data_IF_580730857650
#
_entry.id   IF_580730857650
#
_cell.length_a   1.000
_cell.length_b   1.000
_cell.length_c   1.000
_cell.angle_alpha   90.00
_cell.angle_beta   90.00
_cell.angle_gamma   90.00
#
_symmetry.space_group_name_H-M   'P 1'
#
loop_
_entity.id
_entity.type
_entity.pdbx_description
1 polymer ?
#
# COMPACT_ATOMS: atom_id res chain seq x y z
N UNK A 1 -39.91 -1.92 -56.25
CA UNK A 1 -40.25 -1.33 -55.48
C UNK A 1 -39.92 -2.48 -53.89
N UNK A 2 -39.21 -2.17 -53.37
CA UNK A 2 -39.18 -1.63 -51.73
C UNK A 2 -39.52 -2.44 -51.04
N UNK A 3 -39.50 -2.67 -49.80
CA UNK A 3 -38.64 -2.91 -48.91
C UNK A 3 -38.48 -3.73 -47.97
N UNK A 4 -37.45 -4.67 -47.66
CA UNK A 4 -36.15 -3.83 -46.83
C UNK A 4 -36.83 -4.35 -45.06
N UNK A 5 -36.54 -5.17 -44.28
CA UNK A 5 -35.75 -5.27 -42.78
C UNK A 5 -35.12 -6.88 -42.89
N UNK A 6 -33.94 -7.05 -42.99
CA UNK A 6 -33.09 -8.17 -42.46
C UNK A 6 -32.72 -7.62 -40.96
N UNK A 7 -32.52 -8.58 -39.93
CA UNK A 7 -32.66 -8.56 -38.80
C UNK A 7 -31.04 -8.65 -38.95
N UNK A 8 -30.00 -7.77 -38.36
CA UNK A 8 -28.79 -7.61 -38.19
C UNK A 8 -28.58 -8.12 -36.95
N UNK A 9 -28.52 -9.19 -36.33
CA UNK A 9 -27.73 -9.39 -35.44
C UNK A 9 -26.32 -9.07 -35.40
N UNK A 10 -26.02 -8.29 -34.18
CA UNK A 10 -25.01 -7.30 -33.53
C UNK A 10 -24.52 -8.11 -32.81
N UNK A 11 -23.41 -8.99 -32.85
CA UNK A 11 -22.42 -9.25 -32.27
C UNK A 11 -21.80 -8.28 -31.42
N UNK A 12 -22.22 -8.43 -30.02
CA UNK A 12 -21.83 -7.11 -29.08
C UNK A 12 -20.62 -8.01 -28.12
N UNK A 13 -19.01 -8.06 -28.78
CA UNK A 13 -18.15 -8.05 -28.39
C UNK A 13 -18.11 -7.26 -26.93
N UNK A 14 -18.53 -8.12 -26.04
CA UNK A 14 -18.57 -7.76 -24.14
C UNK A 14 -17.13 -8.15 -24.29
N UNK A 15 -15.70 -6.64 -24.31
CA UNK A 15 -14.39 -6.54 -23.75
C UNK A 15 -15.10 -6.96 -22.03
N UNK A 16 -15.22 -8.12 -21.57
CA UNK A 16 -14.64 -7.84 -20.39
C UNK A 16 -13.71 -7.53 -19.94
N UNK A 17 -13.20 -6.74 -19.24
CA UNK A 17 -12.30 -6.20 -18.82
C UNK A 17 -11.70 -7.01 -17.64
N UNK A 18 -10.95 -7.91 -17.75
CA UNK A 18 -10.32 -8.59 -16.35
C UNK A 18 -9.83 -7.57 -15.46
N UNK A 19 -10.61 -7.76 -14.64
CA UNK A 19 -10.15 -6.84 -13.47
C UNK A 19 -8.53 -7.47 -12.88
N UNK A 20 -7.67 -6.88 -13.83
CA UNK A 20 -6.43 -6.55 -12.70
C UNK A 20 -6.89 -7.22 -11.34
N UNK A 21 -6.86 -8.27 -10.65
CA UNK A 21 -7.02 -8.19 -9.17
C UNK A 21 -5.31 -8.17 -8.91
N UNK A 22 -5.01 -6.73 -8.19
CA UNK A 22 -4.44 -6.16 -7.56
C UNK A 22 -4.00 -7.12 -6.32
N UNK A 23 -3.23 -7.88 -6.13
CA UNK A 23 -3.01 -8.62 -5.01
C UNK A 23 -2.52 -7.62 -4.64
N UNK A 24 -3.43 -7.45 -3.43
CA UNK A 24 -2.90 -6.33 -2.46
C UNK A 24 -2.15 -7.38 -1.60
N UNK A 25 -0.33 -7.08 -1.60
CA UNK A 25 0.94 -7.52 -0.93
C UNK A 25 0.11 -7.55 -0.11
N UNK A 26 0.23 -8.82 0.29
CA UNK A 26 0.23 -9.09 2.49
C UNK A 26 1.07 -8.98 3.15
N UNK A 27 0.92 -8.16 4.05
CA UNK A 27 1.87 -7.70 5.07
C UNK A 27 2.98 -8.73 5.32
N UNK A 28 3.64 -9.42 5.15
CA UNK A 28 4.66 -10.20 5.30
C UNK A 28 5.61 -10.19 6.07
N UNK A 29 5.99 -9.19 6.40
CA UNK A 29 7.62 -8.53 7.88
C UNK A 29 6.89 -7.73 8.21
N UNK A 30 6.94 -7.79 10.08
CA UNK A 30 6.27 -7.47 11.24
C UNK A 30 7.12 -7.69 12.08
N UNK A 31 6.62 -6.22 13.27
CA UNK A 31 7.60 -6.37 14.23
C UNK A 31 6.74 -5.76 15.64
N UNK A 32 6.84 -6.41 16.22
CA UNK A 32 5.98 -5.80 18.11
C UNK A 32 6.93 -4.72 18.30
N UNK A 33 6.12 -3.67 19.15
CA UNK A 33 7.13 -2.66 19.79
C UNK A 33 6.17 -2.18 20.94
N UNK A 34 6.74 -1.71 21.63
CA UNK A 34 6.13 -0.92 22.94
C UNK A 34 6.35 0.29 23.37
N UNK A 35 6.84 0.78 24.66
CA UNK A 35 7.52 1.99 24.77
C UNK A 35 7.94 2.88 23.79
N UNK A 36 9.38 2.50 22.64
CA UNK A 36 9.63 3.98 22.30
C UNK A 36 8.88 4.15 20.92
N UNK A 37 7.32 3.43 20.60
CA UNK A 37 7.02 3.92 19.67
C UNK A 37 6.27 5.09 19.94
N UNK A 38 5.77 5.35 21.79
CA UNK A 38 5.13 6.35 21.53
C UNK A 38 5.87 7.29 22.88
N UNK A 39 7.09 6.47 23.61
CA UNK A 39 7.87 7.44 23.96
C UNK A 39 8.65 8.32 23.53
N UNK A 40 9.23 7.71 22.04
CA UNK A 40 10.79 7.47 21.76
C UNK A 40 10.58 8.46 20.15
N UNK A 41 9.03 8.90 19.89
CA UNK A 41 8.34 10.20 18.61
C UNK A 41 9.46 10.68 17.26
N UNK A 42 10.42 10.92 18.35
CA UNK A 42 11.32 12.06 17.31
C UNK A 42 12.23 11.09 16.25
N UNK A 43 12.10 9.60 16.52
CA UNK A 43 12.91 9.17 15.43
C UNK A 43 11.85 7.75 15.23
N UNK A 44 11.40 7.39 16.15
CA UNK A 44 10.42 5.74 16.05
C UNK A 44 9.59 5.54 14.95
N UNK A 45 8.78 6.70 15.04
CA UNK A 45 7.44 6.60 13.63
C UNK A 45 8.27 6.82 11.99
N UNK A 46 9.16 7.21 12.16
CA UNK A 46 10.50 7.74 11.00
C UNK A 46 11.12 6.59 10.71
N UNK A 47 11.31 5.48 11.44
CA UNK A 47 12.49 4.64 11.47
C UNK A 47 11.51 3.15 11.08
N UNK A 48 10.22 3.38 11.95
CA UNK A 48 9.50 2.58 11.44
C UNK A 48 9.13 2.34 10.02
N UNK A 49 8.62 3.99 9.20
CA UNK A 49 8.39 4.23 8.17
C UNK A 49 9.30 3.19 7.33
N UNK A 50 10.17 3.90 7.34
CA UNK A 50 11.86 3.30 6.53
C UNK A 50 12.25 2.31 6.58
N UNK A 51 11.93 1.25 7.68
CA UNK A 51 12.50 -0.07 8.07
C UNK A 51 12.78 -0.73 6.87
N UNK A 52 11.51 -0.59 5.88
CA UNK A 52 10.94 -2.01 5.63
C UNK A 52 9.95 -2.92 6.37
N UNK A 53 9.45 -2.94 7.46
CA UNK A 53 8.58 -3.78 8.21
C UNK A 53 7.58 -3.29 7.04
N UNK A 54 6.11 -4.05 7.29
CA UNK A 54 5.12 -3.79 6.89
C UNK A 54 4.16 -4.58 7.59
N UNK A 55 4.06 -4.56 8.70
CA UNK A 55 3.31 -4.32 9.45
C UNK A 55 4.35 -4.10 10.76
N UNK A 56 3.40 -3.45 11.73
CA UNK A 56 3.59 -3.35 13.05
C UNK A 56 2.23 -3.44 14.24
N UNK A 57 3.03 -4.11 15.18
CA UNK A 57 1.58 -4.63 16.55
C UNK A 57 2.27 -3.79 17.52
N UNK A 58 1.52 -2.45 17.83
CA UNK A 58 1.61 -1.59 19.05
C UNK A 58 1.34 -2.58 20.43
N UNK A 59 2.56 -2.64 20.73
CA UNK A 59 2.38 -3.58 22.22
C UNK A 59 2.42 -2.92 23.33
N UNK A 60 1.45 -2.84 24.83
CA UNK A 60 0.04 -3.73 24.44
C UNK A 60 -1.32 -3.09 25.31
N UNK A 61 -2.69 -3.19 24.42
CA UNK A 61 -3.59 -2.63 26.01
C UNK A 61 -3.86 -3.84 26.28
N UNK A 62 -3.96 -3.50 28.08
CA UNK A 62 -4.37 -3.95 29.23
C UNK A 62 -5.53 -3.28 29.03
N UNK A 63 -6.64 -4.33 29.79
CA UNK A 63 -8.28 -4.04 30.20
C UNK A 63 -8.30 -4.47 31.69
N UNK A 64 -8.78 -3.32 32.46
CA UNK A 64 -8.64 -3.52 34.05
C UNK A 64 -10.52 -3.82 34.06
N UNK A 65 -10.85 -4.85 35.29
CA UNK A 65 -12.01 -5.31 35.79
C UNK A 65 -13.23 -4.43 35.55
N UNK A 66 -13.25 -3.09 35.13
CA UNK A 66 -13.95 -2.01 34.90
C UNK A 66 -14.23 -1.98 33.41
N UNK A 67 -13.34 -2.65 32.50
CA UNK A 67 -13.14 -2.41 31.20
C UNK A 67 -12.71 -1.19 30.41
N UNK A 68 -11.94 -0.29 31.32
CA UNK A 68 -10.83 0.42 31.23
C UNK A 68 -9.57 0.27 30.35
N UNK A 69 -9.13 0.73 29.46
CA UNK A 69 -8.16 0.54 28.54
C UNK A 69 -6.65 1.46 29.59
N UNK A 70 -5.92 0.45 29.32
CA UNK A 70 -4.84 1.44 29.74
C UNK A 70 -3.63 0.78 28.72
N UNK A 71 -2.10 1.66 28.31
CA UNK A 71 -1.25 1.36 27.17
C UNK A 71 -0.19 0.66 28.44
N UNK A 72 0.45 -0.21 28.18
CA UNK A 72 1.85 -1.24 28.97
C UNK A 72 1.46 -0.90 30.24
N UNK A 73 0.63 -0.52 30.61
CA UNK A 73 0.07 -0.46 32.49
C UNK A 73 1.07 0.67 32.87
N UNK A 74 1.18 2.14 31.48
CA UNK A 74 1.59 2.91 31.78
C UNK A 74 1.12 4.56 31.34
N UNK A 75 -0.16 4.42 30.79
CA UNK A 75 -0.75 5.36 30.60
C UNK A 75 -2.43 4.72 30.44
N UNK A 76 -3.54 5.56 30.88
CA UNK A 76 -4.90 5.77 30.53
C UNK A 76 -5.30 5.78 28.97
N UNK A 77 -5.71 4.81 28.34
CA UNK A 77 -5.80 4.86 26.89
C UNK A 77 -7.51 5.40 26.46
N UNK A 78 -8.26 4.57 27.05
CA UNK A 78 -10.13 4.84 27.04
C UNK A 78 -10.79 4.74 28.09
N UNK A 79 -11.41 5.56 28.67
CA UNK A 79 -12.45 4.89 29.76
C UNK A 79 -14.26 5.50 29.23
N UNK A 80 -14.95 5.23 29.72
CA UNK A 80 -15.98 5.02 29.12
C UNK A 80 -16.55 5.62 27.85
N UNK A 81 -16.48 4.50 27.26
CA UNK A 81 -16.11 5.04 26.08
C UNK A 81 -15.53 6.62 25.07
N UNK A 82 -14.74 7.06 26.05
CA UNK A 82 -13.96 8.20 25.22
C UNK A 82 -12.51 7.98 25.20
N UNK A 83 -11.53 8.42 24.65
CA UNK A 83 -10.26 8.45 24.34
C UNK A 83 -9.86 9.55 25.54
N UNK A 84 -8.93 9.27 26.15
CA UNK A 84 -8.18 9.65 27.51
C UNK A 84 -6.92 9.98 27.15
N UNK A 85 -5.68 9.03 26.26
CA UNK A 85 -4.49 9.22 26.09
C UNK A 85 -3.79 10.21 25.90
N UNK A 86 -4.21 10.92 25.24
CA UNK A 86 -4.11 12.19 24.85
C UNK A 86 -3.21 13.17 26.26
N UNK A 87 -3.67 12.93 27.59
CA UNK A 87 -3.64 13.75 28.45
C UNK A 87 -2.38 13.02 28.94
N UNK A 88 -1.83 12.10 28.37
CA UNK A 88 -0.30 11.27 28.88
C UNK A 88 0.58 11.24 27.68
N UNK A 89 0.48 11.41 26.54
CA UNK A 89 0.51 11.54 24.75
C UNK A 89 -0.40 12.03 23.95
N UNK A 90 -0.11 13.34 23.66
CA UNK A 90 -1.03 14.13 22.88
C UNK A 90 -0.55 14.13 21.04
N UNK A 91 -0.14 13.37 20.80
CA UNK A 91 0.42 13.18 19.53
C UNK A 91 0.03 11.64 19.27
N UNK A 92 -0.12 10.78 20.11
CA UNK A 92 -0.35 8.83 19.55
C UNK A 92 -1.01 8.79 19.03
N UNK A 93 -2.52 9.26 18.65
CA UNK A 93 -3.19 9.10 17.87
C UNK A 93 -2.64 9.76 15.94
N UNK A 94 -2.17 10.52 16.22
CA UNK A 94 -1.61 10.95 15.00
C UNK A 94 -0.18 9.94 14.68
N UNK A 95 0.65 9.85 15.49
CA UNK A 95 2.01 9.35 15.26
C UNK A 95 1.52 8.01 14.69
N UNK A 96 0.31 7.13 15.20
CA UNK A 96 -0.28 5.75 15.08
C UNK A 96 -0.55 5.70 13.68
N UNK A 97 -1.35 7.37 13.04
CA UNK A 97 -1.59 7.10 11.77
C UNK A 97 -0.32 7.10 10.86
N UNK A 98 0.77 7.80 11.27
CA UNK A 98 1.91 8.55 10.21
C UNK A 98 2.47 7.31 10.03
N UNK A 99 2.50 5.89 10.20
CA UNK A 99 2.99 4.47 10.53
C UNK A 99 2.69 4.27 9.04
N UNK A 100 1.64 4.53 8.64
CA UNK A 100 1.06 3.77 7.36
C UNK A 100 1.44 5.24 5.92
N UNK A 101 1.59 6.46 6.50
CA UNK A 101 1.95 7.98 5.59
C UNK A 101 3.53 7.68 5.07
N UNK A 102 2.85 8.08 3.59
CA UNK A 102 4.40 7.92 2.97
C UNK A 102 5.26 8.47 3.02
N UNK A 103 7.03 8.11 2.68
CA UNK A 103 7.33 7.42 2.58
C UNK A 103 6.99 6.02 3.32
N UNK A 104 6.22 4.94 3.05
CA UNK A 104 6.24 3.30 4.41
C UNK A 104 6.52 2.36 3.30
N UNK A 105 6.52 1.61 3.55
CA UNK A 105 6.29 0.17 3.41
C UNK A 105 5.13 -0.72 4.22
N UNK A 106 4.70 -0.19 5.38
CA UNK A 106 3.87 -0.38 6.46
C UNK A 106 2.53 -0.16 5.59
N UNK A 107 1.81 -1.12 5.72
CA UNK A 107 0.09 -1.11 5.32
C UNK A 107 -0.54 -1.63 6.20
N UNK A 108 0.06 -2.12 7.23
CA UNK A 108 -0.93 -2.66 8.24
C UNK A 108 -0.52 -2.36 9.87
N UNK A 109 -1.65 -1.76 10.50
CA UNK A 109 -0.74 -1.27 11.75
C UNK A 109 -1.78 -1.79 12.91
N UNK A 110 -1.38 -2.46 14.27
CA UNK A 110 -2.63 -3.13 14.98
C UNK A 110 -2.17 -2.93 16.50
N UNK A 111 -3.07 -2.84 17.24
CA UNK A 111 -2.51 -2.77 18.86
C UNK A 111 -2.66 -4.33 19.40
N UNK A 112 -2.21 -5.12 20.20
CA UNK A 112 -2.18 -5.82 21.09
C UNK A 112 -3.41 -5.73 22.07
N UNK A 113 -3.85 -6.78 22.78
CA UNK A 113 -4.38 -6.94 23.75
C UNK A 113 -3.53 -8.03 24.26
N UNK A 114 -2.84 -7.66 25.91
CA UNK A 114 -2.68 -8.72 27.06
C UNK A 114 -1.02 -8.57 26.90
N UNK A 115 -0.24 -9.77 27.53
CA UNK A 115 0.93 -10.05 27.91
C UNK A 115 0.94 -10.74 28.72
N UNK A 116 2.44 -11.73 28.55
CA UNK A 116 2.21 -12.73 29.91
C UNK A 116 2.13 -12.23 31.16
N UNK A 117 1.30 -12.97 32.04
CA UNK A 117 0.69 -12.40 33.12
C UNK A 117 -0.41 -11.39 33.23
N UNK A 118 -1.18 -11.27 32.03
CA UNK A 118 -1.60 -10.11 31.90
C UNK A 118 -3.52 -10.61 32.64
N UNK A 119 -4.30 -9.88 33.36
CA UNK A 119 -5.67 -9.90 33.81
C UNK A 119 -6.54 -10.10 32.45
N UNK A 120 -6.20 -9.11 31.91
CA UNK A 120 -7.22 -8.78 30.27
C UNK A 120 -8.16 -9.77 29.86
N UNK A 121 -7.67 -11.11 29.40
CA UNK A 121 -8.57 -11.96 29.48
C UNK A 121 -9.69 -12.24 29.92
N UNK A 122 -9.08 -12.65 31.35
CA UNK A 122 -10.23 -13.13 32.57
C UNK A 122 -11.02 -11.66 32.97
N UNK A 123 -10.43 -10.53 32.63
CA UNK A 123 -11.40 -9.19 33.19
C UNK A 123 -12.77 -9.36 31.75
N UNK A 124 -12.07 -9.23 30.25
CA UNK A 124 -13.09 -9.40 29.54
C UNK A 124 -14.01 -10.48 28.86
N UNK A 125 -13.40 -11.93 29.56
CA UNK A 125 -14.56 -13.10 30.06
C UNK A 125 -15.47 -12.15 31.13
N UNK A 126 -15.28 -11.87 32.18
CA UNK A 126 -16.06 -11.50 33.06
C UNK A 126 -17.20 -10.02 32.41
N UNK A 127 -16.50 -9.60 31.90
CA UNK A 127 -17.60 -8.30 31.56
C UNK A 127 -18.41 -8.94 30.05
N UNK A 128 -18.18 -9.88 29.53
CA UNK A 128 -19.02 -10.29 28.54
C UNK A 128 -20.01 -11.25 28.87
N UNK A 129 -19.50 -12.09 30.10
CA UNK A 129 -20.81 -12.76 30.70
C UNK A 129 -21.54 -11.70 31.56
N UNK A 130 -20.81 -10.89 31.95
CA UNK A 130 -21.76 -9.12 33.18
C UNK A 130 -22.89 -8.97 31.97
N UNK A 131 -22.57 -8.36 30.81
CA UNK A 131 -22.81 -7.20 29.71
C UNK A 131 -23.18 -7.82 28.30
N UNK A 132 -22.83 -9.47 27.89
CA UNK A 132 -22.72 -9.31 26.75
C UNK A 132 -21.78 -8.35 25.41
N UNK A 133 -21.58 -8.57 24.39
CA UNK A 133 -21.12 -7.83 23.59
C UNK A 133 -22.37 -6.87 22.58
N UNK A 134 -23.02 -6.05 22.95
CA UNK A 134 -23.96 -5.24 22.42
C UNK A 134 -23.25 -4.06 22.49
N UNK A 135 -24.08 -3.11 22.28
CA UNK A 135 -23.48 -1.47 21.79
C UNK A 135 -23.90 -1.09 23.04
N UNK A 136 -24.42 -1.49 24.02
CA UNK A 136 -24.92 -1.14 25.47
C UNK A 136 -23.25 -1.21 26.40
N UNK A 137 -22.52 -2.51 25.94
CA UNK A 137 -21.80 -3.07 26.98
C UNK A 137 -20.62 -1.76 26.62
N UNK A 138 -19.92 -1.90 27.71
CA UNK A 138 -18.64 -1.07 28.29
C UNK A 138 -17.58 -2.01 27.08
N UNK A 139 -17.06 -3.05 26.98
CA UNK A 139 -16.28 -3.42 25.75
C UNK A 139 -16.93 -2.64 24.84
N UNK A 140 -18.11 -2.77 24.45
CA UNK A 140 -18.32 -2.38 22.81
C UNK A 140 -18.13 -1.05 22.86
N UNK A 141 -18.72 0.16 23.56
CA UNK A 141 -18.14 1.53 23.89
C UNK A 141 -16.93 1.75 23.61
N UNK A 142 -15.89 1.19 24.49
CA UNK A 142 -14.45 1.19 24.82
C UNK A 142 -14.08 0.91 23.38
N UNK A 143 -13.98 -0.27 22.70
CA UNK A 143 -13.50 -0.48 21.26
C UNK A 143 -14.05 0.45 19.97
N UNK A 144 -15.39 0.51 20.23
CA UNK A 144 -15.96 2.20 19.35
C UNK A 144 -15.04 3.28 19.35
N UNK A 145 -14.62 3.42 20.59
CA UNK A 145 -13.96 4.78 20.95
C UNK A 145 -12.71 4.57 20.24
N UNK A 146 -11.95 3.40 20.49
CA UNK A 146 -10.67 3.37 19.90
C UNK A 146 -10.84 3.49 18.55
N UNK A 147 -11.88 3.00 17.79
CA UNK A 147 -11.81 2.56 16.21
C UNK A 147 -12.07 3.96 15.72
N UNK A 148 -12.80 4.28 16.24
CA UNK A 148 -12.97 6.04 16.42
C UNK A 148 -11.93 6.78 16.06
N UNK A 149 -11.12 6.37 16.95
CA UNK A 149 -9.53 7.80 17.84
C UNK A 149 -8.77 7.06 16.63
N UNK A 150 -8.73 6.08 16.41
CA UNK A 150 -7.58 4.95 15.58
C UNK A 150 -8.25 4.47 14.34
N UNK A 151 -8.55 5.47 13.54
CA UNK A 151 -9.36 4.86 12.15
C UNK A 151 -8.18 3.74 11.32
N UNK A 152 -6.88 4.50 11.47
CA UNK A 152 -5.52 3.59 10.24
C UNK A 152 -5.34 2.29 11.72
N UNK A 153 -5.58 1.85 12.53
CA UNK A 153 -5.50 0.46 12.72
C UNK A 153 -6.16 -0.59 12.56
N UNK A 154 -5.53 -1.44 11.68
CA UNK A 154 -6.56 -2.45 11.04
C UNK A 154 -6.69 -3.74 11.76
N UNK A 155 -6.44 -4.08 12.70
CA UNK A 155 -6.40 -5.20 13.65
C UNK A 155 -6.11 -5.28 15.38
N UNK A 156 -6.90 -6.25 15.87
CA UNK A 156 -6.50 -5.99 17.52
C UNK A 156 -5.81 -7.71 17.58
N UNK A 157 -4.69 -7.86 18.03
CA UNK A 157 -3.77 -8.93 18.05
C UNK A 157 -4.42 -9.48 19.76
N UNK A 158 -4.29 -10.82 19.78
CA UNK A 158 -5.05 -11.29 21.03
C UNK A 158 -3.75 -12.35 21.67
N UNK A 159 -3.35 -11.58 22.20
CA UNK A 159 -2.36 -12.27 23.46
C UNK A 159 -2.17 -12.88 24.58
N UNK A 160 -3.75 -13.84 24.99
CA UNK A 160 -3.66 -14.50 26.13
C UNK A 160 -3.24 -15.74 26.34
N UNK A 161 -2.29 -15.47 27.39
CA UNK A 161 -1.04 -16.42 27.84
C UNK A 161 -1.85 -17.35 29.03
N UNK A 162 -3.19 -16.95 29.50
CA UNK A 162 -3.40 -17.48 30.66
C UNK A 162 -5.19 -18.05 30.64
N UNK A 163 -5.98 -17.16 30.28
CA UNK A 163 -6.63 -17.50 30.71
C UNK A 163 -7.81 -18.50 29.46
N UNK A 164 -7.36 -18.65 28.45
CA UNK A 164 -7.51 -19.89 27.39
C UNK A 164 -9.33 -20.17 26.98
N UNK A 165 -10.09 -19.03 27.67
CA UNK A 165 -11.29 -19.28 27.82
C UNK A 165 -12.23 -18.69 25.57
N UNK A 166 -12.42 -20.13 25.55
CA UNK A 166 -12.14 -19.89 24.00
C UNK A 166 -13.66 -19.58 23.52
N UNK A 167 -14.65 -19.28 24.12
CA UNK A 167 -16.07 -18.60 23.88
C UNK A 167 -16.13 -17.31 24.55
N UNK A 168 -15.41 -16.90 24.94
CA UNK A 168 -15.46 -15.31 25.33
C UNK A 168 -13.84 -14.77 24.53
N UNK A 169 -13.16 -15.14 24.62
CA UNK A 169 -11.85 -14.74 23.23
C UNK A 169 -12.96 -15.07 21.65
N UNK A 170 -13.95 -15.82 21.05
CA UNK A 170 -14.72 -16.06 19.89
C UNK A 170 -15.61 -14.76 19.97
N UNK A 171 -16.20 -14.49 21.32
CA UNK A 171 -17.46 -13.84 21.04
C UNK A 171 -16.68 -12.34 21.16
N UNK A 172 -15.42 -11.99 22.16
CA UNK A 172 -14.62 -10.55 22.01
C UNK A 172 -14.27 -10.11 19.96
N UNK A 173 -13.30 -11.61 19.69
CA UNK A 173 -13.05 -11.29 18.11
C UNK A 173 -14.62 -10.92 17.24
N UNK A 174 -15.56 -11.35 17.05
CA UNK A 174 -17.00 -11.29 16.29
C UNK A 174 -17.34 -9.64 16.41
N UNK A 175 -17.13 -9.52 18.16
CA UNK A 175 -17.62 -7.87 18.50
C UNK A 175 -16.57 -7.01 17.00
N UNK A 176 -15.50 -7.30 17.53
CA UNK A 176 -14.05 -6.32 16.83
C UNK A 176 -14.79 -6.33 15.58
N UNK A 177 -14.45 -7.57 15.19
CA UNK A 177 -15.44 -7.59 13.67
C UNK A 177 -16.58 -6.91 13.19
N UNK A 178 -17.50 -6.88 13.83
CA UNK A 178 -18.40 -6.03 13.72
C UNK A 178 -18.31 -4.69 13.54
N UNK A 179 -17.34 -4.15 14.70
CA UNK A 179 -16.77 -2.76 14.61
C UNK A 179 -15.90 -2.36 13.79
N UNK A 180 -15.48 -3.31 12.83
CA UNK A 180 -14.32 -3.08 11.23
C UNK A 180 -12.96 -3.18 11.66
N UNK A 181 -12.46 -3.68 12.96
CA UNK A 181 -11.83 -4.80 13.00
C UNK A 181 -11.15 -5.84 12.65
N UNK A 182 -9.89 -6.44 12.54
CA UNK A 182 -9.50 -7.97 11.94
C UNK A 182 -9.24 -7.89 13.51
N UNK A 183 -8.83 -9.49 13.27
CA UNK A 183 -7.69 -10.33 14.84
C UNK A 183 -6.73 -11.19 14.62
N UNK A 184 -5.53 -10.79 15.08
CA UNK A 184 -4.62 -11.72 14.54
C UNK A 184 -4.63 -12.64 16.39
N UNK A 185 -3.94 -13.53 16.27
CA UNK A 185 -3.74 -14.36 17.36
C UNK A 185 -2.42 -14.70 17.66
N UNK A 186 -2.08 -14.65 18.77
CA UNK A 186 -0.46 -14.68 19.09
C UNK A 186 -0.19 -15.89 19.66
N UNK A 187 0.06 -17.21 19.64
CA UNK A 187 0.17 -18.20 19.99
C UNK A 187 1.38 -18.14 20.57
N UNK A 188 2.30 -18.72 21.77
CA UNK A 188 3.11 -19.18 21.91
C UNK A 188 2.60 -21.41 22.60
N UNK A 189 1.54 -21.11 23.18
CA UNK A 189 0.88 -22.55 23.32
C UNK A 189 -0.36 -22.75 23.15
N UNK A 190 -0.41 -23.91 23.81
CA UNK A 190 -2.42 -24.21 23.49
C UNK A 190 -2.83 -24.02 22.39
N UNK A 191 -2.50 -25.33 21.21
CA UNK A 191 -2.98 -24.84 20.10
C UNK A 191 -4.52 -25.51 19.87
N UNK A 192 -5.13 -26.15 20.57
CA UNK A 192 -6.16 -26.38 20.46
C UNK A 192 -7.36 -25.37 20.81
N UNK A 193 -7.01 -24.02 21.69
CA UNK A 193 -7.66 -23.25 22.02
C UNK A 193 -7.59 -22.10 21.12
N UNK A 194 -6.66 -21.85 20.41
CA UNK A 194 -6.36 -20.71 19.59
C UNK A 194 -7.07 -21.35 17.54
N UNK A 195 -7.11 -22.35 17.64
CA UNK A 195 -7.33 -23.04 16.44
C UNK A 195 -9.20 -23.28 16.58
N UNK A 196 -9.35 -23.24 17.99
CA UNK A 196 -11.25 -23.25 18.07
C UNK A 196 -11.33 -21.58 18.09
N UNK A 197 -10.83 -20.52 18.49
CA UNK A 197 -10.84 -19.45 18.59
C UNK A 197 -11.19 -18.94 17.10
N UNK A 198 -9.78 -19.13 16.26
CA UNK A 198 -10.02 -18.93 14.52
C UNK A 198 -11.46 -19.10 14.31
N UNK A 199 -11.15 -20.40 14.21
CA UNK A 199 -12.59 -21.33 13.91
C UNK A 199 -14.03 -20.94 13.94
N UNK A 200 -14.42 -20.77 15.05
CA UNK A 200 -15.56 -20.41 15.74
C UNK A 200 -16.08 -19.09 15.32
N UNK A 201 -14.64 -17.68 15.37
CA UNK A 201 -14.98 -16.49 14.99
C UNK A 201 -15.21 -16.24 13.26
N UNK A 202 -14.18 -17.02 12.70
CA UNK A 202 -14.57 -16.86 11.65
C UNK A 202 -16.19 -18.14 10.88
N UNK A 203 -16.48 -18.95 11.49
CA UNK A 203 -17.63 -19.27 11.23
C UNK A 203 -18.81 -18.60 11.83
N UNK A 204 -18.87 -17.58 12.80
CA UNK A 204 -19.84 -16.42 13.16
C UNK A 204 -19.45 -15.62 12.04
N UNK A 205 -18.20 -14.90 11.88
CA UNK A 205 -17.92 -14.18 11.22
C UNK A 205 -16.87 -14.25 9.88
N UNK A 206 -16.94 -13.91 8.98
CA UNK A 206 -15.60 -14.84 7.97
C UNK A 206 -14.86 -13.66 8.03
N UNK A 207 -13.44 -14.21 8.07
CA UNK A 207 -12.82 -13.10 7.80
C UNK A 207 -12.23 -11.77 8.77
N UNK A 208 -12.91 -12.56 10.23
CA UNK A 208 -12.50 -11.86 11.24
C UNK A 208 -11.25 -11.75 11.97
N UNK A 209 -10.25 -13.11 11.96
CA UNK A 209 -9.41 -13.63 12.07
C UNK A 209 -8.98 -14.02 11.04
N UNK A 210 -7.74 -13.40 10.92
CA UNK A 210 -6.67 -13.01 9.55
C UNK A 210 -5.51 -13.08 9.15
N UNK A 211 -4.87 -12.98 10.62
CA UNK A 211 -3.49 -13.83 11.27
C UNK A 211 -3.23 -14.38 12.14
N UNK A 212 -2.06 -15.49 12.23
CA UNK A 212 -1.36 -16.14 13.58
C UNK A 212 -0.07 -15.59 13.40
N UNK A 213 0.25 -14.43 14.18
CA UNK A 213 1.61 -14.59 14.80
C UNK A 213 2.09 -15.43 16.06
N UNK A 214 2.55 -17.02 15.30
CA UNK A 214 3.24 -17.92 16.25
C UNK A 214 4.48 -17.14 16.70
N UNK A 215 4.48 -17.06 17.76
CA UNK A 215 5.93 -16.90 19.20
C UNK A 215 6.68 -18.34 18.95
N UNK A 216 7.90 -18.62 18.19
CA UNK A 216 8.96 -19.10 18.36
C UNK A 216 10.31 -18.60 18.61
N UNK A 217 9.90 -17.72 19.48
CA UNK A 217 11.14 -17.63 21.24
C UNK A 217 10.20 -17.67 22.44
N UNK A 218 11.47 -17.50 23.39
CA UNK A 218 11.56 -17.57 25.05
C UNK A 218 10.65 -19.13 25.34
N UNK A 219 9.52 -18.70 26.03
CA UNK A 219 8.33 -19.88 26.26
C UNK A 219 7.50 -20.79 24.98
N UNK A 220 7.87 -20.09 23.88
CA UNK A 220 7.51 -20.58 22.52
C UNK A 220 8.65 -21.26 21.79
N UNK A 221 9.89 -21.02 22.50
CA UNK A 221 11.18 -21.48 21.76
C UNK A 221 11.22 -22.80 20.89
N UNK A 222 10.14 -23.37 21.28
CA UNK A 222 10.00 -25.27 21.10
C UNK A 222 9.22 -25.29 19.67
N UNK A 223 8.10 -24.12 19.19
CA UNK A 223 7.07 -23.85 17.94
C UNK A 223 7.86 -24.20 16.67
N UNK A 224 7.28 -25.13 16.10
CA UNK A 224 7.41 -25.34 14.55
C UNK A 224 6.44 -24.99 14.03
N UNK A 225 6.33 -23.46 13.27
CA UNK A 225 4.88 -23.18 12.37
C UNK A 225 4.81 -24.25 11.71
N UNK A 226 5.42 -25.40 11.21
CA UNK A 226 4.23 -26.37 10.67
C UNK A 226 3.90 -27.52 10.88
N UNK A 227 3.66 -27.32 12.15
CA UNK A 227 2.77 -27.99 13.47
C UNK A 227 1.27 -27.35 13.85
N UNK A 228 1.58 -25.96 12.72
CA UNK A 228 0.44 -24.92 13.40
C UNK A 228 -0.83 -24.69 12.44
N UNK A 229 -2.13 -25.58 12.03
CA UNK A 229 -2.49 -25.02 10.93
C UNK A 229 -4.07 -24.73 11.24
N UNK A 230 -4.78 -23.63 10.74
CA UNK A 230 -5.76 -22.50 11.33
C UNK A 230 -6.77 -22.60 9.93
N UNK A 231 -6.58 -23.70 9.06
CA UNK A 231 -7.44 -23.72 7.88
C UNK A 231 -6.89 -22.76 6.92
N UNK A 232 -7.57 -21.84 6.58
CA UNK A 232 -7.06 -20.67 5.46
C UNK A 232 -5.91 -19.33 6.32
N UNK A 233 -6.37 -19.43 7.48
CA UNK A 233 -5.57 -18.00 8.04
C UNK A 233 -3.72 -18.61 7.90
N UNK A 234 -3.56 -17.39 7.35
CA UNK A 234 -1.86 -18.10 7.73
C UNK A 234 -0.97 -17.63 8.71
N UNK A 235 -0.16 -18.30 9.07
CA UNK A 235 0.66 -18.11 9.87
C UNK A 235 2.31 -17.44 9.45
N UNK A 236 2.53 -16.59 10.44
CA UNK A 236 3.18 -15.67 11.21
C UNK A 236 4.39 -16.84 12.38
N UNK A 237 5.63 -16.74 11.76
CA UNK A 237 6.45 -16.83 12.62
C UNK A 237 7.68 -16.04 13.30
N UNK A 238 7.33 -15.60 14.25
CA UNK A 238 8.01 -15.17 15.31
C UNK A 238 9.05 -15.30 15.47
N UNK A 239 10.32 -14.00 16.18
CA UNK A 239 12.19 -14.78 16.44
C UNK A 239 11.92 -13.63 17.75
N UNK A 240 12.93 -13.85 18.24
CA UNK A 240 13.26 -12.81 19.32
C UNK A 240 15.15 -12.59 18.50
N UNK A 241 15.50 -10.80 18.49
CA UNK A 241 16.24 -10.52 18.21
C UNK A 241 17.14 -10.69 19.31
N UNK A 242 17.24 -10.87 20.98
CA UNK A 242 17.85 -11.56 21.80
C UNK A 242 18.28 -13.23 21.77
N UNK A 243 17.76 -13.64 20.81
CA UNK A 243 18.08 -15.24 20.58
C UNK A 243 18.67 -15.22 18.91
N UNK A 244 18.34 -14.40 18.54
CA UNK A 244 18.77 -14.73 16.58
C UNK A 244 19.08 -13.61 15.98
N UNK A 245 20.63 -13.25 15.81
CA UNK A 245 21.07 -12.18 14.66
C UNK A 245 20.17 -12.40 13.39
N UNK A 246 20.50 -10.95 12.70
CA UNK A 246 19.28 -10.81 11.32
C UNK A 246 19.48 -12.25 10.21
N UNK A 247 21.02 -13.17 10.45
CA UNK A 247 21.72 -14.05 9.73
C UNK A 247 20.72 -15.61 10.01
N UNK A 248 20.49 -15.44 11.10
CA UNK A 248 19.83 -16.48 11.69
C UNK A 248 18.29 -16.33 11.59
N UNK A 249 17.96 -15.21 11.49
CA UNK A 249 16.60 -15.10 11.38
C UNK A 249 16.23 -15.68 9.60
N UNK A 250 17.22 -15.14 8.94
CA UNK A 250 16.81 -15.22 7.61
C UNK A 250 17.06 -16.95 7.28
N UNK A 251 17.69 -17.54 8.16
CA UNK A 251 18.02 -19.14 7.77
C UNK A 251 16.65 -19.90 8.14
N UNK A 252 16.57 -19.56 9.94
CA UNK A 252 15.33 -19.86 10.60
C UNK A 252 14.05 -19.96 9.33
N UNK A 253 13.56 -18.77 9.00
CA UNK A 253 12.55 -18.70 7.81
C UNK A 253 12.56 -18.98 6.60
N UNK A 254 13.48 -19.70 6.22
CA UNK A 254 13.81 -20.10 5.03
C UNK A 254 13.62 -21.23 5.25
N UNK A 255 14.19 -21.77 6.49
CA UNK A 255 13.82 -23.43 6.74
C UNK A 255 12.25 -23.69 6.25
N UNK A 256 11.89 -22.86 7.53
CA UNK A 256 10.39 -23.21 7.75
C UNK A 256 9.46 -22.62 6.21
N UNK A 257 9.64 -21.70 5.24
CA UNK A 257 8.93 -21.34 4.21
C UNK A 257 9.10 -22.36 3.44
N UNK A 258 10.17 -23.19 3.24
CA UNK A 258 10.38 -24.05 2.37
C UNK A 258 9.97 -25.85 2.89
N UNK A 259 9.79 -25.70 4.06
CA UNK A 259 9.03 -26.86 4.80
C UNK A 259 7.76 -26.84 4.76
N UNK A 260 6.98 -26.18 5.06
CA UNK A 260 5.75 -25.76 4.83
C UNK A 260 4.77 -24.71 4.43
N UNK A 261 5.41 -24.37 3.06
CA UNK A 261 4.60 -22.73 1.84
C UNK A 261 3.65 -22.83 2.51
N UNK A 262 2.76 -23.54 2.43
CA UNK A 262 1.11 -23.84 2.04
C UNK A 262 0.53 -23.15 3.60
N UNK A 263 1.54 -22.97 5.00
CA UNK A 263 0.66 -22.60 5.79
C UNK A 263 1.78 -21.23 6.21
N UNK A 264 2.87 -21.21 6.67
CA UNK A 264 3.87 -19.76 7.22
C UNK A 264 3.66 -18.58 5.50
N UNK A 265 3.49 -17.62 5.79
CA UNK A 265 3.25 -16.41 4.79
C UNK A 265 4.08 -15.27 5.13
N UNK A 266 4.34 -15.25 6.57
CA UNK A 266 5.28 -14.39 6.87
C UNK A 266 6.33 -14.59 8.18
N UNK A 267 6.97 -13.54 8.88
CA UNK A 267 7.46 -13.31 9.90
C UNK A 267 7.35 -12.48 11.05
N UNK A 268 7.36 -12.42 12.46
CA UNK A 268 7.72 -11.09 12.85
C UNK A 268 9.31 -11.37 13.92
N UNK A 269 9.64 -9.70 14.28
CA UNK A 269 10.62 -9.60 15.11
C UNK A 269 9.80 -9.12 16.58
N UNK A 270 9.78 -9.69 17.64
CA UNK A 270 10.15 -10.04 19.00
C UNK A 270 11.31 -8.82 19.47
N UNK A 271 12.24 -7.85 19.43
CA UNK A 271 10.99 -6.50 20.01
C UNK A 271 11.56 -5.78 19.37
N UNK A 272 11.01 -4.46 19.10
CA UNK A 272 11.57 -3.06 18.03
C UNK A 272 11.88 -2.40 19.24
N UNK A 273 12.02 -2.57 20.82
CA UNK A 273 12.88 -1.84 22.03
C UNK A 273 14.15 -2.39 22.03
N UNK A 274 14.41 -3.46 21.58
CA UNK A 274 15.85 -3.98 22.10
C UNK A 274 16.79 -3.48 20.76
N UNK A 275 16.27 -3.30 19.46
CA UNK A 275 16.93 -2.29 18.56
C UNK A 275 16.45 -1.45 17.77
N UNK A 276 16.13 -0.42 18.28
CA UNK A 276 15.49 0.79 18.17
C UNK A 276 16.20 2.04 17.99
N UNK A 277 16.29 2.66 17.04
CA UNK A 277 17.31 3.72 17.13
C UNK A 277 18.53 3.19 16.59
N UNK A 278 19.01 2.06 15.80
CA UNK A 278 20.04 1.41 15.36
C UNK A 278 19.46 1.21 13.67
N UNK A 279 20.64 0.21 13.03
CA UNK A 279 20.44 -0.34 11.85
C UNK A 279 19.78 -1.63 11.91
N UNK A 280 19.98 -1.80 12.96
CA UNK A 280 18.88 -3.56 13.41
C UNK A 280 17.77 -3.39 13.10
N UNK A 281 16.82 -2.29 12.70
CA UNK A 281 15.68 -1.84 12.77
C UNK A 281 15.45 -2.58 11.27
N UNK A 282 16.11 -2.01 10.39
CA UNK A 282 16.20 -1.99 9.07
C UNK A 282 16.69 -3.51 8.55
N UNK A 283 17.84 -4.14 9.00
CA UNK A 283 17.97 -4.98 8.90
C UNK A 283 17.45 -6.54 8.93
N UNK A 284 16.52 -6.29 10.55
CA UNK A 284 15.82 -7.32 10.40
C UNK A 284 14.56 -7.24 9.50
N UNK A 285 14.10 -6.37 9.70
CA UNK A 285 13.19 -6.02 8.35
C UNK A 285 13.46 -6.68 7.34
N UNK A 286 14.61 -6.29 6.35
CA UNK A 286 15.66 -6.76 5.26
C UNK A 286 15.32 -8.53 5.22
N UNK A 287 15.60 -9.23 6.65
CA UNK A 287 16.15 -10.49 6.23
C UNK A 287 14.88 -11.28 6.77
N UNK A 288 13.44 -10.88 6.93
CA UNK A 288 12.28 -11.89 7.06
C UNK A 288 11.68 -11.57 5.17
N UNK A 289 12.02 -9.75 4.79
CA UNK A 289 11.79 -9.81 3.26
C UNK A 289 12.81 -10.81 2.30
N UNK A 290 13.83 -10.83 2.28
CA UNK A 290 14.85 -11.96 1.93
C UNK A 290 13.83 -13.26 1.76
N UNK A 291 13.04 -13.38 2.68
CA UNK A 291 12.43 -14.75 2.61
C UNK A 291 11.42 -14.49 2.13
N UNK A 292 10.54 -13.60 2.50
CA UNK A 292 8.79 -13.52 2.15
C UNK A 292 8.47 -12.82 1.62
N UNK A 293 9.36 -11.88 0.68
CA UNK A 293 9.20 -10.52 -0.07
C UNK A 293 8.43 -9.34 0.81
N UNK A 294 7.40 -8.96 0.83
CA UNK A 294 6.95 -7.58 1.21
C UNK A 294 7.49 -6.45 0.65
N UNK A 295 5.93 -5.06 0.99
CA UNK A 295 6.01 -3.96 -0.24
C UNK A 295 6.93 -3.02 -0.07
N UNK A 296 6.88 -2.53 -1.53
CA UNK A 296 7.90 -1.66 -1.71
C UNK A 296 7.71 -0.41 -1.07
N UNK A 297 8.91 -0.02 -0.55
CA UNK A 297 8.67 1.42 0.27
C UNK A 297 7.71 2.58 -1.03
N UNK A 298 6.58 3.14 -0.26
CA UNK A 298 5.85 3.99 -1.04
C UNK A 298 6.38 5.17 -1.44
N UNK A 299 6.66 5.82 -2.52
CA UNK A 299 6.83 7.18 -2.93
C UNK A 299 4.84 8.48 -2.42
N UNK A 300 5.96 9.21 -1.11
CA UNK A 300 4.97 10.28 -1.17
C UNK A 300 4.75 11.27 -2.41
N UNK A 301 3.42 11.16 -2.53
CA UNK A 301 2.91 12.16 -4.23
C UNK A 301 1.91 13.02 -3.63
N UNK A 302 0.75 12.58 -2.58
CA UNK A 302 0.80 14.63 -2.43
C UNK A 302 0.44 14.24 -0.60
N UNK A 303 0.16 15.33 0.28
CA UNK A 303 0.37 15.72 1.21
C UNK A 303 -1.25 16.01 1.98
N UNK A 304 -1.93 15.62 2.22
CA UNK A 304 -3.10 16.04 3.08
C UNK A 304 -3.17 16.37 4.53
N UNK A 305 -3.40 17.68 4.49
CA UNK A 305 -3.48 18.10 6.32
C UNK A 305 -5.20 18.72 6.45
N UNK A 306 -4.93 18.56 7.97
CA UNK A 306 -6.37 18.34 8.74
C UNK A 306 -6.76 19.86 7.97
N UNK A 307 -5.39 20.35 8.86
CA UNK A 307 -5.76 21.82 8.90
C UNK A 307 -5.20 23.13 7.97
N UNK A 308 -5.59 23.92 7.65
CA UNK A 308 -4.85 25.30 6.61
C UNK A 308 -3.52 25.52 7.09
N UNK A 309 -2.74 26.16 6.20
CA UNK A 309 -1.30 26.34 6.59
C UNK A 309 -0.40 25.07 7.03
N UNK A 310 -0.94 23.53 6.15
CA UNK A 310 -0.22 23.06 6.18
C UNK A 310 0.33 22.39 7.92
N UNK A 311 -0.86 22.67 8.91
CA UNK A 311 -0.86 22.11 10.15
C UNK A 311 -1.89 21.02 10.35
N UNK A 312 -1.88 20.51 11.92
CA UNK A 312 -2.63 19.22 12.32
C UNK A 312 -1.90 18.00 11.60
N UNK A 313 -2.58 16.72 11.38
CA UNK A 313 -2.12 15.74 11.16
C UNK A 313 -2.59 15.61 9.78
N UNK A 314 -0.75 15.48 9.32
CA UNK A 314 -0.73 15.43 7.47
C UNK A 314 -0.13 14.50 7.19
N UNK A 315 -1.45 13.46 6.31
CA UNK A 315 -0.86 12.35 5.39
C UNK A 315 -0.40 11.94 4.30
N UNK A 316 0.68 11.60 4.16
CA UNK A 316 1.32 11.61 2.12
C UNK A 316 0.64 10.27 2.02
N UNK A 317 -0.31 10.44 0.81
CA UNK A 317 -0.46 9.22 0.21
C UNK A 317 0.67 8.84 -1.10
N UNK A 318 0.51 7.82 -1.39
CA UNK A 318 1.35 7.28 -2.80
C UNK A 318 -0.01 7.60 -3.84
N UNK A 319 0.72 7.27 -5.05
CA UNK A 319 -0.71 7.17 -6.19
C UNK A 319 -1.36 5.97 -6.00
N UNK A 320 -2.51 6.83 -6.33
CA UNK A 320 -4.19 5.47 -6.16
C UNK A 320 -5.12 6.14 -6.47
N UNK A 321 -5.97 5.44 -6.05
CA UNK A 321 -7.94 5.37 -5.74
C UNK A 321 -7.73 5.53 -4.17
N UNK A 322 -8.43 6.73 -3.81
CA UNK A 322 -9.24 6.51 -2.51
C UNK A 322 -10.44 6.93 -2.07
N UNK A 323 -10.79 5.46 -2.02
CA UNK A 323 -12.30 5.76 -1.38
C UNK A 323 -12.43 6.57 0.09
N UNK A 324 -13.42 7.23 0.59
CA UNK A 324 -13.52 7.40 1.75
C UNK A 324 -13.19 6.11 3.00
N UNK A 325 -13.71 4.70 3.10
CA UNK A 325 -13.09 3.86 3.32
C UNK A 325 -11.29 3.74 3.51
N UNK A 326 -10.58 3.83 2.50
CA UNK A 326 -9.46 3.63 2.38
C UNK A 326 -8.73 4.66 3.43
N UNK A 327 -9.20 6.02 2.57
CA UNK A 327 -8.82 7.54 3.65
C UNK A 327 -8.44 6.84 4.91
N UNK A 328 -10.08 6.40 5.53
CA UNK A 328 -9.76 6.15 7.00
C UNK A 328 -8.67 5.28 7.68
N UNK A 329 -8.49 4.71 6.75
CA UNK A 329 -7.01 3.26 6.88
C UNK A 329 -5.89 4.08 6.96
N UNK A 330 -5.60 5.09 6.39
CA UNK A 330 -4.91 6.22 6.43
C UNK A 330 -5.17 7.12 7.42
N UNK A 331 -6.03 7.23 8.56
CA UNK A 331 -6.18 7.84 9.49
C UNK A 331 -7.00 9.95 8.71
N UNK A 332 -7.20 9.56 7.48
CA UNK A 332 -8.05 10.97 7.08
C UNK A 332 -9.67 10.89 7.49
N UNK A 333 -9.99 11.44 7.87
CA UNK A 333 -11.77 11.44 8.45
C UNK A 333 -12.30 12.49 7.02
N UNK A 334 -13.94 11.74 7.15
CA UNK A 334 -14.41 12.57 6.18
C UNK A 334 -14.50 14.18 6.26
N UNK A 335 -14.31 14.80 5.28
CA UNK A 335 -14.75 16.28 5.66
C UNK A 335 -13.47 16.55 6.17
N UNK A 336 -12.64 16.38 6.21
CA UNK A 336 -11.48 16.69 7.37
C UNK A 336 -10.35 17.34 6.48
N UNK A 337 -10.01 17.25 5.62
CA UNK A 337 -9.41 17.94 4.77
C UNK A 337 -9.26 19.71 4.00
N UNK A 338 -8.43 20.44 5.44
CA UNK A 338 -8.03 21.48 4.76
C UNK A 338 -6.88 22.29 3.87
N UNK A 339 -5.89 21.79 4.20
CA UNK A 339 -5.11 22.03 3.39
C UNK A 339 -4.13 20.63 2.46
N UNK A 340 -3.13 21.10 1.12
CA UNK A 340 -2.76 20.14 0.67
C UNK A 340 -1.22 20.58 -0.26
N UNK A 341 -0.29 19.66 0.06
CA UNK A 341 0.80 19.64 -0.62
C UNK A 341 0.95 18.98 -1.37
N UNK A 342 1.53 18.98 -2.92
CA UNK A 342 1.87 18.53 -4.22
C UNK A 342 3.38 18.13 -4.42
N UNK A 343 3.81 17.18 -4.47
CA UNK A 343 5.21 16.99 -4.92
C UNK A 343 5.00 17.17 -6.76
N UNK A 344 6.09 17.53 -6.91
CA UNK A 344 6.56 17.71 -8.42
C UNK A 344 5.99 16.53 -8.82
N UNK A 345 5.59 16.30 -10.36
CA UNK A 345 5.23 15.35 -11.01
C UNK A 345 3.86 14.70 -10.87
N UNK A 346 3.06 15.36 -9.68
CA UNK A 346 1.91 14.80 -9.12
C UNK A 346 0.63 15.83 -9.20
N UNK A 347 -0.53 15.09 -9.39
CA UNK A 347 -1.78 15.91 -9.26
C UNK A 347 -2.88 15.27 -8.33
N UNK A 348 -3.75 15.93 -7.42
CA UNK A 348 -5.22 14.83 -7.07
C UNK A 348 -6.34 15.19 -7.65
N UNK A 349 -7.34 14.79 -8.05
CA UNK A 349 -8.82 15.10 -8.12
C UNK A 349 -9.27 14.61 -7.18
N UNK A 350 -10.24 15.39 -6.28
CA UNK A 350 -11.01 15.58 -4.77
C UNK A 350 -12.27 15.41 -5.46
N UNK A 351 -12.70 14.60 -4.25
CA UNK A 351 -14.53 14.93 -4.98
C UNK A 351 -15.19 14.95 -3.48
N UNK A 352 -16.37 15.87 -3.58
CA UNK A 352 -17.26 16.16 -1.95
C UNK A 352 -17.42 14.55 -1.54
N UNK A 353 -18.09 13.58 -2.44
CA UNK A 353 -18.90 12.61 -2.24
C UNK A 353 -17.77 11.10 -2.39
N UNK A 354 -18.00 10.55 -1.63
CA UNK A 354 -17.73 8.78 -1.47
C UNK A 354 -17.51 8.23 -3.03
N UNK A 355 -16.59 7.49 -3.21
CA UNK A 355 -16.73 6.59 -4.69
C UNK A 355 -16.59 7.41 -5.76
N UNK A 356 -15.92 8.37 -5.65
CA UNK A 356 -15.55 9.67 -6.54
C UNK A 356 -16.65 10.16 -7.52
N UNK A 357 -17.50 10.60 -6.62
CA UNK A 357 -18.91 11.29 -7.02
C UNK A 357 -19.37 12.53 -6.27
N UNK A 358 -20.10 13.21 -7.16
CA UNK A 358 -20.22 14.84 -6.29
C UNK A 358 -19.08 15.71 -7.44
N UNK A 359 -19.04 17.22 -6.99
CA UNK A 359 -18.46 17.67 -7.15
C UNK A 359 -17.08 17.27 -7.41
N UNK A 360 -15.91 17.79 -8.06
CA UNK A 360 -14.60 17.13 -8.04
C UNK A 360 -13.76 18.82 -8.21
N UNK A 361 -12.45 18.39 -7.66
CA UNK A 361 -11.50 19.94 -7.84
C UNK A 361 -10.00 18.90 -8.61
N UNK A 362 -9.40 19.66 -8.88
CA UNK A 362 -8.19 19.05 -9.70
C UNK A 362 -7.01 20.50 -8.91
N UNK A 363 -6.31 19.46 -8.02
CA UNK A 363 -4.98 20.07 -7.20
C UNK A 363 -4.11 19.74 -7.72
N UNK A 364 -2.89 21.11 -8.77
CA UNK A 364 -1.61 20.31 -9.27
C UNK A 364 -0.61 20.92 -8.50
N UNK A 365 -0.91 21.98 -7.55
CA UNK A 365 -0.17 22.85 -6.43
C UNK A 365 -0.01 22.73 -5.43
N UNK A 366 0.42 23.18 -4.38
CA UNK A 366 0.78 23.10 -2.75
C UNK A 366 -0.60 24.53 -2.39
N UNK A 367 -1.77 24.11 -1.74
CA UNK A 367 -2.58 24.84 -1.58
C UNK A 367 -2.70 25.31 0.17
N UNK A 368 -2.19 26.11 0.66
CA UNK A 368 -2.17 26.41 1.90
C UNK A 368 -3.78 26.35 2.74
N UNK A 369 -4.55 26.76 1.85
CA UNK A 369 -6.18 26.69 2.47
C UNK A 369 -7.28 26.14 1.40
N UNK A 370 -7.91 25.40 1.58
CA UNK A 370 -9.24 24.65 0.45
C UNK A 370 -10.22 26.04 0.17
N UNK A 371 -10.32 26.71 1.61
CA UNK A 371 -11.63 28.06 1.85
C UNK A 371 -11.43 28.28 0.69
N UNK A 372 -10.87 28.99 0.31
CA UNK A 372 -10.84 30.07 -0.99
C UNK A 372 -11.44 29.43 -2.78
N UNK A 373 -11.43 28.15 -2.25
CA UNK A 373 -11.87 27.30 -3.48
C UNK A 373 -13.40 26.43 -2.97
N UNK A 374 -13.79 27.06 -1.95
CA UNK A 374 -15.21 26.51 -1.29
C UNK A 374 -15.05 24.62 -1.03
N UNK A 375 -13.88 24.25 -0.77
CA UNK A 375 -13.27 22.86 -0.88
C UNK A 375 -12.41 22.50 0.76
N UNK A 376 -12.67 23.29 1.79
CA UNK A 376 -12.68 22.85 2.81
C UNK A 376 -13.42 22.11 3.62
N UNK A 377 -12.79 20.97 3.96
CA UNK A 377 -13.66 20.32 5.04
C UNK A 377 -14.54 19.54 4.48
N UNK A 378 -14.83 19.49 3.15
CA UNK A 378 -15.44 18.47 1.89
C UNK A 378 -15.27 17.04 1.04
N UNK A 379 -14.17 17.17 1.43
CA UNK A 379 -13.41 15.78 0.96
C UNK A 379 -13.78 14.65 1.02
N UNK A 380 -14.58 13.47 0.24
CA UNK A 380 -14.59 12.28 1.07
C UNK A 380 -14.46 11.23 0.08
N UNK A 381 -13.57 11.47 -1.26
CA UNK A 381 -12.43 10.38 -2.03
C UNK A 381 -11.59 11.11 -2.86
N UNK A 382 -10.47 10.45 -3.55
CA UNK A 382 -9.56 11.48 -3.93
C UNK A 382 -8.62 10.22 -4.98
N UNK A 383 -8.58 10.90 -6.33
CA UNK A 383 -6.87 9.91 -6.89
C UNK A 383 -6.06 10.54 -6.44
N UNK A 384 -5.00 10.28 -6.60
CA UNK A 384 -3.82 10.83 -7.01
C UNK A 384 -2.93 10.01 -8.07
N UNK A 385 -2.52 10.73 -8.95
CA UNK A 385 -1.99 10.62 -10.16
C UNK A 385 -0.87 11.43 -10.73
N UNK A 386 0.25 10.80 -11.86
CA UNK A 386 0.78 11.44 -11.74
C UNK A 386 0.54 13.06 -12.67
N UNK A 387 1.02 13.92 -12.44
CA UNK A 387 0.47 15.19 -13.51
C UNK A 387 0.82 14.67 -14.77
N UNK A 388 0.06 14.46 -15.55
CA UNK A 388 0.71 14.43 -17.16
C UNK A 388 1.46 15.17 -17.07
N UNK A 389 2.72 15.83 -17.17
CA UNK A 389 3.32 16.62 -17.66
C UNK A 389 2.51 17.60 -18.98
N UNK A 390 2.05 18.83 -18.33
CA UNK A 390 2.31 19.77 -19.26
C UNK A 390 3.22 20.65 -19.30
N UNK A 391 4.77 19.84 -19.06
CA UNK A 391 5.94 19.44 -19.76
C UNK A 391 5.98 17.88 -20.09
N UNK A 392 5.45 17.48 -20.77
CA UNK A 392 5.91 17.08 -22.26
C UNK A 392 6.81 18.68 -22.57
N UNK A 393 8.08 19.30 -21.95
CA UNK A 393 8.97 19.92 -22.95
C UNK A 393 8.76 19.02 -24.07
N UNK A 394 8.31 19.42 -25.33
CA UNK A 394 8.03 18.47 -26.63
C UNK A 394 9.45 17.52 -26.33
N UNK A 395 8.92 16.28 -25.65
CA UNK A 395 9.93 14.74 -26.56
C UNK A 395 9.78 15.96 -28.08
N UNK A 396 11.16 15.93 -28.31
CA UNK A 396 11.26 16.27 -29.81
C UNK A 396 11.29 15.20 -29.92
N UNK A 397 10.61 14.51 -30.68
CA UNK A 397 9.96 13.31 -30.71
C UNK A 397 11.38 13.17 -31.62
N UNK A 398 12.16 12.75 -31.44
CA UNK A 398 13.64 12.71 -32.21
C UNK A 398 13.39 12.24 -33.56
N UNK A 399 13.05 13.18 -34.89
CA UNK A 399 12.34 13.40 -35.80
C UNK A 399 12.33 11.25 -36.53
N UNK A 400 11.37 10.53 -36.35
CA UNK A 400 11.80 9.32 -36.61
C UNK A 400 11.54 9.46 -37.99
N UNK A 401 12.32 8.89 -38.82
CA UNK A 401 11.96 8.73 -40.14
C UNK A 401 12.99 7.25 -40.63
N UNK A 402 11.70 6.06 -40.67
CA UNK A 402 11.78 4.78 -41.28
C UNK A 402 11.86 4.76 -42.64
N UNK A 403 12.12 3.93 -43.73
CA UNK A 403 12.22 3.81 -45.01
C UNK A 403 11.84 2.17 -45.17
N UNK A 404 11.46 2.53 -46.31
CA UNK A 404 10.99 0.36 -46.26
C UNK A 404 10.15 0.91 -48.10
N UNK A 405 10.17 -0.16 -48.80
CA UNK A 405 10.95 -1.54 -47.93
C UNK A 405 12.64 -1.14 -48.17
N UNK A 406 13.72 -2.10 -47.17
CA UNK A 406 14.74 -1.99 -47.82
C UNK A 406 15.76 -3.37 -46.92
N UNK A 407 15.66 -3.66 -48.13
CA UNK A 407 16.19 -3.55 -49.15
C UNK A 407 15.21 -3.12 -49.90
N UNK A 408 15.67 -1.81 -51.24
CA UNK A 408 14.70 -1.07 -51.95
C UNK A 408 15.00 -1.45 -53.21
N UNK A 409 13.78 -2.00 -54.82
CA UNK A 409 13.70 -1.82 -55.96
C UNK A 409 13.58 -0.97 -56.93
N UNK A 410 12.61 -0.33 -56.57
CA UNK A 410 12.27 1.02 -57.14
C UNK A 410 11.73 2.44 -56.53
N UNK A 411 11.46 1.73 -55.42
CA UNK A 411 10.77 3.14 -54.17
C UNK A 411 11.16 2.73 -53.37
N UNK A 412 11.22 3.52 -52.53
CA UNK A 412 11.28 3.59 -50.64
C UNK A 412 9.90 4.83 -50.37
N UNK A 413 9.32 4.47 -49.28
CA UNK A 413 8.06 4.79 -48.61
C UNK A 413 9.21 5.47 -48.11
N UNK A 414 8.63 6.58 -47.19
CA UNK A 414 9.27 7.38 -45.96
C UNK A 414 8.07 7.48 -44.94
N UNK A 415 8.39 6.61 -43.79
CA UNK A 415 7.58 6.79 -42.79
C UNK A 415 8.20 7.99 -41.48
N UNK A 416 7.37 9.17 -41.48
CA UNK A 416 7.37 10.12 -40.43
C UNK A 416 6.74 10.27 -39.07
N UNK A 417 6.88 10.96 -37.92
CA UNK A 417 5.73 11.41 -36.96
C UNK A 417 6.07 13.10 -37.47
N UNK A 418 6.60 13.55 -38.32
CA UNK A 418 6.74 14.50 -39.00
C UNK A 418 6.22 14.70 -40.18
N UNK A 419 5.73 16.18 -40.24
CA UNK A 419 5.49 16.73 -42.02
C UNK A 419 6.32 16.96 -42.69
N UNK A 420 6.38 15.96 -43.72
CA UNK A 420 8.01 15.84 -44.73
C UNK A 420 7.72 17.08 -45.68
N UNK A 421 6.51 17.55 -46.07
CA UNK A 421 6.18 18.20 -47.30
C UNK A 421 7.10 19.97 -47.17
N UNK A 422 8.13 20.12 -48.32
CA UNK A 422 8.73 21.43 -48.24
C UNK A 422 10.06 21.34 -47.48
N UNK A 423 10.22 19.88 -47.20
CA UNK A 423 12.30 19.60 -47.21
C UNK A 423 12.46 19.38 -48.39
N UNK A 424 13.92 18.77 -48.29
CA UNK A 424 14.73 18.18 -49.27
C UNK A 424 15.24 16.96 -49.11
N UNK A 425 15.17 15.96 -50.33
CA UNK A 425 15.69 14.63 -49.61
C UNK A 425 17.31 14.62 -50.51
N UNK A 426 18.32 14.59 -49.98
CA UNK A 426 19.65 14.03 -50.63
C UNK A 426 20.18 12.50 -50.93
N UNK A 427 20.53 11.87 -51.44
CA UNK A 427 20.99 10.19 -51.49
C UNK A 427 22.49 10.44 -51.79
N UNK A 428 23.11 10.04 -51.33
CA UNK A 428 25.02 9.65 -51.39
C UNK A 428 25.23 8.26 -51.05
N UNK A 429 26.04 8.41 -52.02
CA UNK A 429 26.84 6.79 -52.23
C UNK A 429 27.86 6.40 -51.02
N UNK A 430 27.99 5.42 -50.70
CA UNK A 430 29.40 4.85 -49.77
C UNK A 430 30.17 5.88 -49.80
N UNK A 431 30.48 6.37 -50.87
CA UNK A 431 32.02 7.45 -50.62
C UNK A 431 31.21 8.73 -49.99
N UNK A 432 30.56 9.19 -49.89
CA UNK A 432 29.65 10.35 -49.69
C UNK A 432 29.54 11.23 -50.48
N UNK A 433 29.23 11.23 -51.66
CA UNK A 433 29.29 11.61 -52.88
C UNK A 433 27.76 11.88 -52.87
N UNK A 434 26.95 13.00 -53.02
CA UNK A 434 25.69 13.57 -53.76
C UNK A 434 25.32 12.47 -54.66
N UNK A 435 24.32 11.34 -55.31
CA UNK A 435 23.92 11.28 -55.92
C UNK A 435 22.73 11.50 -57.02
N UNK A 436 21.75 12.01 -55.89
CA UNK A 436 20.03 12.43 -56.45
C UNK A 436 19.41 12.98 -55.28
N UNK A 437 19.01 14.13 -55.74
CA UNK A 437 18.50 15.45 -55.10
C UNK A 437 16.75 15.31 -55.47
N UNK A 438 15.98 15.12 -54.28
CA UNK A 438 14.36 15.27 -54.56
C UNK A 438 13.90 16.77 -53.53
N UNK A 439 12.70 17.25 -54.03
CA UNK A 439 12.00 18.24 -53.53
C UNK A 439 11.17 17.11 -52.81
N UNK A 440 11.14 17.42 -51.55
CA UNK A 440 9.74 16.30 -51.33
C UNK A 440 8.71 16.56 -51.38
N UNK A 441 7.89 15.78 -51.85
CA UNK A 441 5.64 16.29 -52.65
C UNK A 441 5.05 15.48 -51.97
N UNK A 442 5.62 14.01 -51.55
CA UNK A 442 4.72 13.24 -51.16
C UNK A 442 5.67 12.16 -50.29
N UNK A 443 5.49 10.89 -49.77
CA UNK A 443 6.17 10.39 -48.94
C UNK A 443 6.64 8.81 -49.69
N UNK A 444 6.81 9.20 -51.08
CA UNK A 444 7.39 8.12 -51.97
C UNK A 444 8.58 9.01 -52.40
N UNK A 445 9.37 7.78 -52.81
CA UNK A 445 10.95 8.36 -53.30
C UNK A 445 11.28 7.31 -54.69
N UNK A 446 11.45 7.63 -55.69
CA UNK A 446 11.90 6.59 -56.76
C UNK A 446 13.31 6.72 -56.70
N UNK A 447 13.77 5.65 -56.53
CA UNK A 447 15.38 5.18 -56.42
C UNK A 447 15.53 4.17 -57.51
N UNK A 448 14.65 3.72 -58.63
CA UNK A 448 14.57 2.88 -59.72
C UNK A 448 16.03 3.39 -60.46
N UNK A 449 16.38 4.58 -60.51
CA UNK A 449 17.92 5.27 -61.40
C UNK A 449 18.97 4.91 -60.83
N UNK A 450 19.27 3.92 -59.56
CA UNK A 450 20.63 4.35 -58.65
C UNK A 450 20.92 2.45 -59.13
N UNK A 451 22.42 2.51 -59.08
CA UNK A 451 22.75 1.28 -58.92
C UNK A 451 22.64 0.53 -57.99
N UNK A 452 22.77 -1.09 -57.94
CA UNK A 452 23.05 -1.86 -56.83
C UNK A 452 24.02 -1.48 -56.05
N UNK A 453 23.80 -0.96 -54.62
CA UNK A 453 24.75 -0.81 -53.91
C UNK A 453 24.00 -0.15 -52.66
N UNK A 454 24.91 0.29 -51.21
CA UNK A 454 24.83 1.13 -50.20
C UNK A 454 24.59 2.53 -50.18
N UNK A 455 23.14 2.71 -49.85
CA UNK A 455 23.30 4.31 -50.11
C UNK A 455 22.75 4.56 -48.72
N UNK A 456 23.37 6.12 -48.39
CA UNK A 456 22.69 7.70 -47.52
C UNK A 456 21.87 8.09 -47.77
N UNK A 457 20.63 8.15 -47.38
CA UNK A 457 19.65 9.28 -47.53
C UNK A 457 19.64 10.63 -46.28
N UNK A 458 19.25 11.50 -46.94
CA UNK A 458 19.53 12.63 -45.68
C UNK A 458 18.32 13.74 -46.10
N UNK A 459 17.59 13.81 -45.05
CA UNK A 459 16.33 14.88 -45.24
C UNK A 459 16.91 15.96 -44.53
N UNK A 460 16.54 17.27 -45.39
CA UNK A 460 16.48 18.13 -44.80
C UNK A 460 15.81 19.71 -44.53
N UNK A 461 14.95 20.11 -43.48
CA UNK A 461 14.25 20.58 -43.70
C UNK A 461 14.28 22.06 -42.80
N UNK A 462 14.26 23.49 -42.84
CA UNK A 462 14.86 24.19 -41.96
C UNK A 462 15.82 24.54 -40.87
N UNK A 463 17.02 23.58 -41.76
CA UNK A 463 18.12 23.64 -40.82
C UNK A 463 18.40 22.51 -40.08
N UNK A 464 17.59 21.42 -39.88
CA UNK A 464 17.65 20.05 -39.25
C UNK A 464 17.74 18.77 -40.29
N UNK A 465 18.60 18.51 -40.34
CA UNK A 465 18.86 17.31 -40.77
C UNK A 465 18.40 15.65 -40.38
N UNK A 466 18.30 14.50 -41.41
CA UNK A 466 17.87 13.60 -40.58
C UNK A 466 18.64 12.21 -41.62
N UNK A 467 19.66 11.36 -41.23
CA UNK A 467 20.15 10.56 -41.77
C UNK A 467 19.55 9.37 -42.10
N UNK A 468 19.25 8.19 -42.72
CA UNK A 468 18.63 6.92 -43.19
C UNK A 468 19.65 6.21 -43.91
N UNK A 469 20.28 4.67 -43.69
CA UNK A 469 20.93 3.89 -44.68
C UNK A 469 19.79 3.09 -45.44
N UNK A 470 20.15 2.63 -46.76
CA UNK A 470 19.40 1.84 -47.55
C UNK A 470 20.20 1.48 -48.52
N UNK A 471 19.68 -0.48 -48.95
CA UNK A 471 20.17 -0.86 -49.51
C UNK A 471 19.57 -1.26 -51.10
N UNK A 472 20.53 -0.62 -51.74
CA UNK A 472 19.51 -0.56 -53.89
C UNK A 472 19.85 -2.23 -53.63
N UNK A 473 18.86 -2.94 -54.17
CA UNK A 473 19.04 -3.78 -55.01
C UNK A 473 19.24 -3.86 -56.33
#
# INVERSE_FOLDING_TARGET
>A
MNTGKQLFVRLLFLFVFAAISTHTLQAQSGVYGGGPIYKNRSYSINELRNSGFTYVVVWTIHIDASGNFNFNAEFPLIQNGAYIGASSYPNFANDIALLKSAPSTINRVEFCLSAWGGSTFANVKNLIAAQGTGSTSTLYKNFQALKNTFPSVDAIAFDDELTYDAGSATSLAVMLGNLGFKVSLVPYTNKTFWTTVATNTNNQRAGTVDRVDLQCYSGGSGNAPCNWSFGTVPVYAGLWDAEKTTAQVQSQLTTWKNSCSSIIKGGFMWLYDDFDNTSGTANYATAIRNVFGGGTLSTPAVTFYKDCNYTGLGISLPLGDYTLTKLRSYGILNDDISSVKVNSGYKTLVYSDDNFAGSSLTITADNSCLVSQSWNDIISSLKVQTASAALASAKIATPDLAIYPNPATNEIRVHTNFELNGGIIQVYDIAGRPVRAFKVVSDRIDVSGLAAGIYTLVYTKNGKTITKRFVKN
#
